data_IF_148599903429
#
_entry.id   IF_148599903429
#
_cell.length_a   1.000
_cell.length_b   1.000
_cell.length_c   1.000
_cell.angle_alpha   90.00
_cell.angle_beta   90.00
_cell.angle_gamma   90.00
#
_symmetry.space_group_name_H-M   'P 1'
#
loop_
_entity.id
_entity.type
_entity.pdbx_description
1 polymer ?
#
# COMPACT_ATOMS: atom_id res chain seq x y z
N UNK A 1 -19.67 -10.82 -7.72
CA UNK A 1 -18.47 -10.80 -7.22
C UNK A 1 -17.34 -9.31 -6.62
N UNK A 2 -16.83 -9.58 -5.62
CA UNK A 2 -16.03 -8.67 -4.46
C UNK A 2 -15.00 -8.19 -6.29
N UNK A 3 -14.44 -7.23 -5.99
CA UNK A 3 -13.55 -7.03 -7.02
C UNK A 3 -12.40 -7.25 -6.63
N UNK A 4 -11.44 -8.03 -6.97
CA UNK A 4 -9.89 -8.51 -6.21
C UNK A 4 -8.93 -7.29 -6.04
N UNK A 5 -8.74 -7.25 -5.54
CA UNK A 5 -7.15 -6.51 -4.56
C UNK A 5 -6.22 -7.20 -4.53
N UNK A 6 -5.02 -6.95 -5.53
CA UNK A 6 -3.90 -7.66 -5.46
C UNK A 6 -2.90 -6.63 -4.46
N UNK A 7 -1.77 -7.89 -4.34
CA UNK A 7 -0.54 -6.89 -3.86
C UNK A 7 -0.07 -5.60 -4.74
N UNK A 8 0.48 -4.74 -4.34
CA UNK A 8 0.76 -3.45 -5.03
C UNK A 8 -0.04 -2.67 -5.76
N UNK A 9 -1.30 -2.82 -5.66
CA UNK A 9 -2.60 -1.69 -5.92
C UNK A 9 -2.52 -1.02 -4.97
N UNK A 10 -2.74 0.35 -5.88
CA UNK A 10 -3.18 1.59 -5.62
C UNK A 10 -4.67 1.77 -5.00
N UNK A 11 -5.06 2.23 -4.04
CA UNK A 11 -6.45 2.35 -3.98
C UNK A 11 -6.85 3.90 -3.36
N UNK A 12 -7.62 4.32 -3.89
CA UNK A 12 -8.43 5.55 -3.01
C UNK A 12 -9.23 5.03 -2.20
N UNK A 13 -9.31 5.10 -1.19
CA UNK A 13 -10.34 4.84 -0.36
C UNK A 13 -11.19 5.67 0.76
N UNK A 14 -12.76 5.47 0.66
CA UNK A 14 -13.65 6.77 1.42
C UNK A 14 -13.01 6.62 2.76
N UNK A 15 -13.10 8.55 3.11
CA UNK A 15 -12.50 8.74 3.97
C UNK A 15 -11.44 8.63 4.28
N UNK A 16 -10.53 8.42 3.89
CA UNK A 16 -8.66 8.42 3.69
C UNK A 16 -8.07 9.49 2.39
N UNK A 17 -7.38 10.61 3.06
CA UNK A 17 -6.93 11.50 2.37
C UNK A 17 -5.77 11.24 1.39
N UNK A 18 -5.19 10.22 1.22
CA UNK A 18 -4.10 9.85 0.99
C UNK A 18 -4.33 8.62 0.03
N UNK A 19 -3.98 8.43 -1.15
CA UNK A 19 -3.89 7.00 -2.04
C UNK A 19 -2.96 6.09 -0.90
N UNK A 20 -3.60 4.97 -0.92
CA UNK A 20 -2.82 3.18 0.06
C UNK A 20 -2.51 2.61 -1.34
N UNK A 21 -1.55 2.16 -0.41
CA UNK A 21 -0.41 0.82 -1.35
C UNK A 21 -1.11 -0.12 -0.58
N UNK A 22 -1.58 -1.42 -1.35
CA UNK A 22 -2.30 -2.55 -0.85
C UNK A 22 -0.65 -3.11 -0.77
N UNK A 23 0.09 -3.88 0.32
CA UNK A 23 0.92 -4.38 0.69
C UNK A 23 1.04 -5.97 1.42
N UNK A 24 -0.43 -6.02 1.29
CA UNK A 24 -0.90 -7.81 1.50
C UNK A 24 -0.96 -8.24 0.75
N UNK A 25 -0.62 -9.79 0.82
CA UNK A 25 -0.78 -10.69 -0.07
C UNK A 25 -2.38 -11.17 -0.66
N UNK A 26 -2.14 -11.48 -2.34
CA UNK A 26 -3.59 -11.59 -2.32
C UNK A 26 -4.64 -12.79 -1.51
N UNK A 27 -3.64 -13.87 -1.26
CA UNK A 27 -4.12 -14.60 -0.41
C UNK A 27 -4.93 -14.25 0.67
N UNK A 28 -4.00 -12.87 1.70
CA UNK A 28 -4.91 -12.59 2.79
C UNK A 28 -5.91 -11.49 2.64
N UNK A 29 -5.74 -10.79 1.27
CA UNK A 29 -6.87 -9.84 0.98
C UNK A 29 -7.82 -10.40 -0.04
N UNK A 30 -7.93 -11.90 0.19
CA UNK A 30 -9.27 -12.63 -0.38
C UNK A 30 -10.54 -12.40 0.49
N UNK A 31 -9.94 -12.37 2.02
CA UNK A 31 -11.26 -11.89 3.39
C UNK A 31 -12.10 -10.60 3.03
N UNK A 32 -10.95 -9.74 1.96
CA UNK A 32 -11.97 -8.29 2.02
C UNK A 32 -11.24 -7.20 3.00
N UNK A 33 -10.13 -7.67 3.43
CA UNK A 33 -9.39 -7.04 4.84
C UNK A 33 -7.90 -6.67 3.48
N UNK A 34 -7.45 -5.70 3.97
CA UNK A 34 -5.83 -4.98 3.60
C UNK A 34 -5.58 -4.96 4.08
N UNK A 35 -3.78 -5.13 4.28
CA UNK A 35 -2.95 -4.34 5.28
C UNK A 35 -2.24 -2.92 4.11
N UNK A 36 -2.29 -2.41 4.20
CA UNK A 36 -1.78 -0.73 3.43
C UNK A 36 -1.13 -0.25 3.95
N UNK A 37 -0.54 1.09 3.06
CA UNK A 37 0.52 1.82 4.02
C UNK A 37 -0.06 3.15 3.12
N UNK A 38 -0.35 4.41 3.64
CA UNK A 38 -0.12 5.89 2.89
C UNK A 38 0.90 5.97 2.00
N UNK A 39 0.49 6.91 1.17
CA UNK A 39 1.38 7.31 0.00
C UNK A 39 1.62 9.01 0.33
N UNK A 40 2.77 9.34 0.82
CA UNK A 40 2.48 11.21 0.99
C UNK A 40 3.47 11.41 -0.41
N UNK A 41 3.45 12.85 -0.70
CA UNK A 41 3.64 13.46 -2.03
C UNK A 41 4.61 14.92 -1.73
N UNK A 42 4.62 14.77 -0.17
CA UNK A 42 5.39 15.76 0.45
C UNK A 42 5.91 15.06 1.93
N UNK A 43 6.76 13.71 1.72
CA UNK A 43 7.70 13.77 2.54
C UNK A 43 8.97 13.23 1.93
N UNK A 44 10.22 12.74 3.02
CA UNK A 44 11.66 12.75 2.69
C UNK A 44 11.98 11.40 2.40
N UNK A 45 12.85 11.20 1.67
CA UNK A 45 13.31 9.82 1.34
C UNK A 45 14.12 9.39 2.71
N UNK A 46 13.71 8.15 2.96
CA UNK A 46 14.21 7.42 3.97
C UNK A 46 14.19 5.85 3.92
N UNK A 47 14.92 5.12 4.94
CA UNK A 47 14.75 3.77 4.78
C UNK A 47 13.38 3.19 4.87
N UNK A 48 12.67 3.58 5.53
CA UNK A 48 10.95 3.62 5.31
C UNK A 48 9.86 4.13 4.44
N UNK A 49 10.92 5.49 4.13
CA UNK A 49 9.83 6.25 3.24
C UNK A 49 10.42 6.09 1.89
N UNK A 50 9.44 5.15 0.81
CA UNK A 50 10.47 4.64 -0.08
C UNK A 50 9.63 5.38 -1.60
N UNK A 51 10.54 6.04 -2.22
CA UNK A 51 9.70 6.74 -3.22
C UNK A 51 9.05 5.92 -4.22
N UNK A 52 8.11 6.20 -4.92
CA UNK A 52 7.32 5.35 -5.92
C UNK A 52 6.98 6.20 -7.18
N UNK A 53 6.44 5.57 -8.60
CA UNK A 53 6.17 6.61 -9.29
C UNK A 53 5.21 5.39 -10.30
N UNK A 54 4.23 5.48 -10.67
CA UNK A 54 3.16 5.05 -11.07
C UNK A 54 2.63 6.10 -12.53
N UNK A 55 1.54 5.36 -12.74
CA UNK A 55 1.11 6.59 -14.15
C UNK A 55 0.29 7.63 -13.79
N UNK A 56 0.00 7.48 -12.35
CA UNK A 56 -0.94 8.35 -12.04
C UNK A 56 -0.66 8.82 -10.43
N UNK A 57 0.07 8.25 -10.08
CA UNK A 57 0.11 8.70 -8.33
C UNK A 57 2.12 8.63 -8.50
N UNK A 58 2.45 9.67 -8.14
CA UNK A 58 4.10 9.64 -7.48
C UNK A 58 4.18 10.23 -6.15
N UNK A 59 4.54 9.61 -5.12
CA UNK A 59 4.91 9.81 -3.80
C UNK A 59 5.96 8.86 -3.21
N UNK A 60 6.15 9.36 -1.55
CA UNK A 60 6.72 8.01 -1.18
C UNK A 60 5.85 7.62 -0.10
N UNK A 61 5.98 5.97 0.00
CA UNK A 61 5.21 5.11 0.46
C UNK A 61 5.81 5.03 2.34
N UNK A 62 4.88 5.15 3.15
CA UNK A 62 5.19 5.28 4.55
C UNK A 62 5.15 4.26 5.17
N UNK A 63 6.14 3.01 4.94
CA UNK A 63 5.92 1.68 5.54
C UNK A 63 5.85 1.61 6.56
N UNK A 64 5.91 2.29 7.60
CA UNK A 64 5.53 2.28 9.02
C UNK A 64 4.35 2.67 9.69
N UNK A 65 3.73 2.97 8.55
CA UNK A 65 2.15 3.57 8.70
C UNK A 65 1.81 2.22 8.27
N UNK A 66 1.51 0.76 8.81
CA UNK A 66 0.56 0.12 8.21
C UNK A 66 -0.89 0.07 8.56
N UNK A 67 -1.38 -0.09 8.30
CA UNK A 67 -3.10 -0.12 8.55
C UNK A 67 -3.82 -1.08 8.28
N UNK A 68 -5.03 -1.83 9.24
CA UNK A 68 -5.46 -3.13 8.77
C UNK A 68 -7.34 -2.28 7.83
N UNK A 69 -7.23 -2.22 6.65
CA UNK A 69 -8.45 -1.54 6.21
C UNK A 69 -9.35 -2.79 5.84
N UNK A 70 -10.92 -2.69 6.08
CA UNK A 70 -11.67 -3.70 5.69
C UNK A 70 -12.79 -2.80 4.53
N UNK A 71 -12.05 -3.34 3.69
CA UNK A 71 -12.96 -2.55 1.91
C UNK A 71 -14.00 -3.43 2.13
N UNK A 72 -14.68 -4.12 2.55
CA UNK A 72 -15.92 -4.66 2.78
C UNK A 72 -17.15 -3.37 3.24
N UNK A 73 -16.71 -2.79 3.77
CA UNK A 73 -17.68 -1.44 4.62
C UNK A 73 -16.88 -0.48 4.05
N UNK A 74 -15.90 -0.19 3.36
CA UNK A 74 -15.17 1.23 2.49
C UNK A 74 -15.54 1.15 1.25
N UNK A 75 -16.26 2.27 1.17
CA UNK A 75 -15.42 2.42 -0.74
C UNK A 75 -14.32 2.52 -1.02
N UNK A 76 -14.23 2.25 -1.99
CA UNK A 76 -12.69 2.10 -2.55
C UNK A 76 -12.74 1.76 -3.80
N UNK A 77 -11.66 2.23 -4.75
CA UNK A 77 -11.74 2.34 -6.13
C UNK A 77 -9.79 2.06 -6.46
N UNK A 78 -9.72 1.12 -7.21
CA UNK A 78 -7.81 0.63 -7.85
C UNK A 78 -8.01 2.03 -8.94
N UNK A 79 -6.50 3.05 -8.46
CA UNK A 79 -6.46 4.18 -9.41
C UNK A 79 -5.23 3.51 -10.22
N UNK A 80 -4.37 2.82 -9.07
CA UNK A 80 -2.94 2.63 -10.07
C UNK A 80 -2.51 1.54 -9.84
N UNK A 81 -1.23 0.78 -9.68
CA UNK A 81 -0.41 -0.18 -9.33
C UNK A 81 0.98 0.21 -9.63
N UNK A 82 2.20 -0.40 -8.86
CA UNK A 82 3.30 -0.35 -8.57
C UNK A 82 4.12 -1.23 -9.37
N UNK A 83 5.30 -1.41 -10.09
CA UNK A 83 5.79 -2.40 -10.04
C UNK A 83 6.08 -3.66 -9.38
N UNK A 84 6.63 -4.87 -9.67
CA UNK A 84 7.51 -5.86 -9.10
C UNK A 84 8.40 -5.65 -8.02
N UNK A 85 9.11 -4.66 -8.89
CA UNK A 85 10.54 -4.46 -8.27
C UNK A 85 9.98 -3.36 -6.67
N UNK A 86 8.91 -2.26 -6.68
CA UNK A 86 8.54 -1.19 -5.65
C UNK A 86 7.99 -1.97 -5.14
N UNK A 87 7.40 -3.49 -4.91
CA UNK A 87 6.69 -4.30 -3.90
C UNK A 87 7.68 -4.95 -3.37
N UNK A 88 9.32 -5.45 -4.07
CA UNK A 88 9.90 -6.16 -3.55
C UNK A 88 10.97 -5.26 -2.13
N UNK A 89 11.18 -3.63 -2.79
CA UNK A 89 11.65 -2.89 -1.81
C UNK A 89 10.66 -2.10 -0.94
N UNK A 90 9.51 -2.58 -0.66
CA UNK A 90 8.82 -2.05 0.15
C UNK A 90 8.64 -3.00 0.95
N UNK A 91 7.69 -4.08 0.89
CA UNK A 91 7.82 -5.52 1.48
C UNK A 91 9.09 -5.57 2.20
N UNK A 92 10.74 -5.55 2.01
CA UNK A 92 11.51 -5.70 2.35
C UNK A 92 11.76 -4.76 3.48
N UNK A 93 11.68 -3.47 3.31
CA UNK A 93 11.37 -2.32 4.21
C UNK A 93 10.03 -2.51 5.62
N UNK A 94 9.25 -3.60 5.06
CA UNK A 94 8.25 -3.66 6.39
C UNK A 94 9.08 -4.78 7.15
N UNK A 95 9.78 -5.55 6.13
CA UNK A 95 10.43 -6.91 6.86
C UNK A 95 11.03 -6.38 7.93
N UNK A 96 11.93 -5.63 7.77
CA UNK A 96 13.10 -4.86 8.57
C UNK A 96 12.25 -3.83 9.46
N UNK A 97 11.39 -3.51 9.85
CA UNK A 97 10.75 -3.02 10.92
C UNK A 97 10.86 -4.33 12.10
N UNK A 98 10.48 -5.35 11.69
CA UNK A 98 10.18 -6.31 12.50
C UNK A 98 11.25 -7.36 13.01
N UNK A 99 12.48 -7.23 11.75
CA UNK A 99 13.57 -8.35 12.22
C UNK A 99 14.18 -8.25 13.61
N UNK A 100 14.27 -9.40 14.09
CA UNK A 100 14.88 -9.71 15.47
C UNK A 100 16.28 -10.24 15.51
N UNK A 101 17.01 -8.88 15.62
CA UNK A 101 18.34 -9.55 15.52
C UNK A 101 19.27 -10.00 17.03
#
# INVERSE_FOLDING_TARGET
>A
MASKVHQGDILKIEKIPTPVLVVSKDFFNESGEVIGCPIYTNSVRGPLHIPVSSREISGYVQCEKLALLDLTVRGHKKVDRISIYDIMNITDAIQGIFEYI
#
